data_IF_309797044100
#
_entry.id   IF_309797044100
#
_cell.length_a   1.000
_cell.length_b   1.000
_cell.length_c   1.000
_cell.angle_alpha   90.00
_cell.angle_beta   90.00
_cell.angle_gamma   90.00
#
_symmetry.space_group_name_H-M   'P 1'
#
loop_
_entity.id
_entity.type
_entity.pdbx_description
1 polymer ?
#
# COMPACT_ATOMS: atom_id res chain seq x y z
N UNK A 1 -69.55 19.05 -66.18
CA UNK A 1 -69.64 17.83 -65.97
C UNK A 1 -68.67 17.62 -64.39
N UNK A 2 -68.93 17.33 -63.55
CA UNK A 2 -68.07 16.84 -62.27
C UNK A 2 -67.70 17.47 -61.30
N UNK A 3 -68.49 17.87 -60.37
CA UNK A 3 -69.31 17.37 -59.17
C UNK A 3 -68.10 17.43 -57.84
N UNK A 4 -68.38 18.47 -56.99
CA UNK A 4 -67.23 18.56 -55.81
C UNK A 4 -67.55 17.36 -54.55
N UNK A 5 -66.39 17.00 -54.38
CA UNK A 5 -66.39 16.01 -53.17
C UNK A 5 -65.85 16.72 -51.77
N UNK A 6 -66.15 16.90 -50.35
CA UNK A 6 -66.15 17.25 -49.68
C UNK A 6 -65.39 15.93 -48.88
N UNK A 7 -64.22 16.46 -48.61
CA UNK A 7 -63.15 15.43 -47.34
C UNK A 7 -62.91 16.26 -46.11
N UNK A 8 -63.28 16.13 -44.78
CA UNK A 8 -63.69 16.11 -43.43
C UNK A 8 -62.37 15.36 -43.14
N UNK A 9 -61.28 15.90 -42.52
CA UNK A 9 -60.46 14.94 -41.85
C UNK A 9 -60.13 15.75 -40.29
N UNK A 10 -60.19 14.63 -39.29
CA UNK A 10 -60.18 14.99 -38.07
C UNK A 10 -58.88 15.46 -36.98
N UNK A 11 -59.11 16.60 -36.73
CA UNK A 11 -57.30 16.73 -35.69
C UNK A 11 -57.55 15.41 -34.37
N UNK A 12 -56.70 15.10 -34.61
CA UNK A 12 -56.13 13.75 -33.31
C UNK A 12 -55.04 14.41 -32.64
N UNK A 13 -55.30 14.93 -31.32
CA UNK A 13 -54.17 15.40 -30.24
C UNK A 13 -53.67 14.19 -29.52
N UNK A 14 -52.31 14.26 -29.70
CA UNK A 14 -50.77 13.37 -29.37
C UNK A 14 -50.77 14.21 -27.91
N UNK A 15 -51.03 13.25 -26.69
CA UNK A 15 -50.72 13.05 -25.39
C UNK A 15 -49.26 13.01 -25.13
N UNK A 16 -48.04 13.89 -24.94
CA UNK A 16 -46.81 13.31 -24.45
C UNK A 16 -46.82 13.18 -22.98
N UNK A 17 -46.62 11.58 -23.07
CA UNK A 17 -46.08 11.31 -21.58
C UNK A 17 -44.60 11.19 -21.12
N UNK A 18 -44.19 12.49 -20.46
CA UNK A 18 -42.71 12.35 -20.26
C UNK A 18 -42.71 11.02 -19.13
N UNK A 19 -41.66 10.01 -19.58
CA UNK A 19 -41.40 9.14 -18.77
C UNK A 19 -40.51 9.41 -17.92
N UNK A 20 -40.46 10.15 -16.45
CA UNK A 20 -39.28 10.51 -15.66
C UNK A 20 -38.33 8.83 -15.45
N UNK A 21 -37.63 8.44 -16.11
CA UNK A 21 -36.40 7.63 -15.17
C UNK A 21 -35.67 8.35 -14.44
N UNK A 22 -35.68 7.52 -12.88
CA UNK A 22 -34.89 7.93 -12.11
C UNK A 22 -33.81 7.24 -12.05
N UNK A 23 -32.88 7.89 -12.76
CA UNK A 23 -31.46 7.00 -12.74
C UNK A 23 -31.06 6.63 -11.28
N UNK A 24 -31.28 5.28 -11.63
CA UNK A 24 -30.90 4.01 -10.55
C UNK A 24 -29.55 4.12 -10.41
N UNK A 25 -28.64 4.36 -9.61
CA UNK A 25 -27.04 4.94 -9.84
C UNK A 25 -26.84 3.07 -10.07
N UNK A 26 -26.55 2.10 -10.82
CA UNK A 26 -26.01 1.28 -11.21
C UNK A 26 -24.34 1.09 -10.51
N UNK A 27 -24.48 1.02 -9.07
CA UNK A 27 -23.15 0.59 -8.86
C UNK A 27 -22.49 0.01 -9.80
N UNK A 28 -21.45 0.06 -10.93
CA UNK A 28 -21.08 -0.46 -11.33
C UNK A 28 -19.72 -1.17 -10.97
N UNK A 29 -20.05 -2.83 -10.39
CA UNK A 29 -18.99 -3.06 -9.81
C UNK A 29 -17.55 -3.85 -10.63
N UNK A 30 -16.87 -3.14 -10.85
CA UNK A 30 -15.81 -4.01 -11.35
C UNK A 30 -15.31 -5.11 -11.15
N UNK A 31 -14.75 -5.86 -12.34
CA UNK A 31 -14.93 -7.05 -12.39
C UNK A 31 -13.77 -8.11 -11.21
N UNK A 32 -13.51 -6.72 -10.33
CA UNK A 32 -12.71 -7.38 -9.30
C UNK A 32 -13.41 -7.33 -7.83
N UNK A 33 -15.12 -7.20 -8.10
CA UNK A 33 -15.72 -6.64 -6.79
C UNK A 33 -16.03 -5.27 -6.28
N UNK A 34 -14.90 -4.07 -6.29
CA UNK A 34 -14.37 -3.31 -5.84
C UNK A 34 -15.17 -2.20 -6.81
N UNK A 35 -15.81 -1.38 -5.34
CA UNK A 35 -16.29 -0.34 -6.31
C UNK A 35 -15.86 0.66 -7.03
N UNK A 36 -16.65 1.49 -7.73
CA UNK A 36 -15.77 2.74 -8.36
C UNK A 36 -15.79 3.61 -7.23
N UNK A 37 -16.42 3.98 -5.91
CA UNK A 37 -16.06 4.90 -5.11
C UNK A 37 -14.94 4.57 -4.32
N UNK A 38 -14.76 3.42 -4.01
CA UNK A 38 -13.67 2.60 -3.17
C UNK A 38 -12.11 3.15 -4.12
N UNK A 39 -12.59 2.50 -5.59
CA UNK A 39 -11.27 3.12 -5.97
C UNK A 39 -10.61 4.55 -6.53
N UNK A 40 -11.73 5.71 -6.24
CA UNK A 40 -11.55 7.00 -6.37
C UNK A 40 -11.07 7.41 -4.85
N UNK A 41 -11.76 6.96 -3.54
CA UNK A 41 -11.02 6.90 -2.37
C UNK A 41 -8.99 6.47 -2.35
N UNK A 42 -9.06 5.49 -2.94
CA UNK A 42 -7.65 4.86 -3.12
C UNK A 42 -7.01 5.79 -4.21
N UNK A 43 -7.07 6.18 -4.79
CA UNK A 43 -6.74 7.26 -5.74
C UNK A 43 -6.10 8.32 -5.24
N UNK A 44 -7.05 9.27 -4.35
CA UNK A 44 -7.07 10.45 -3.49
C UNK A 44 -6.03 10.16 -2.19
N UNK A 45 -5.47 8.89 -2.07
CA UNK A 45 -4.94 8.64 -0.84
C UNK A 45 -3.75 8.54 -1.70
N UNK A 46 -3.01 8.57 -3.02
CA UNK A 46 -2.09 8.56 -4.27
C UNK A 46 -1.79 6.82 -3.92
N UNK A 47 -2.69 6.30 -4.51
CA UNK A 47 -2.50 4.60 -4.64
C UNK A 47 -2.85 4.39 -5.80
N UNK A 48 -2.60 3.06 -6.38
CA UNK A 48 -2.91 2.69 -7.90
C UNK A 48 -4.02 1.99 -7.49
N UNK A 49 -4.94 1.64 -8.55
CA UNK A 49 -6.25 0.80 -8.84
C UNK A 49 -6.72 -0.45 -9.46
N UNK A 50 -5.31 -0.92 -9.91
CA UNK A 50 -5.20 -2.19 -11.00
C UNK A 50 -5.40 -3.48 -10.71
N UNK A 51 -4.88 -3.63 -9.30
CA UNK A 51 -4.99 -5.51 -8.42
C UNK A 51 -5.41 -4.77 -6.89
N UNK A 52 -6.23 -3.93 -6.46
CA UNK A 52 -7.00 -3.80 -5.58
C UNK A 52 -7.43 -4.96 -4.68
N UNK A 53 -7.42 -5.50 -3.82
CA UNK A 53 -7.88 -6.86 -2.97
C UNK A 53 -8.81 -6.16 -1.87
N UNK A 54 -9.76 -6.81 -1.95
CA UNK A 54 -10.55 -6.48 -0.18
C UNK A 54 -9.68 -7.07 0.57
N UNK A 55 -9.32 -7.02 1.88
CA UNK A 55 -8.88 -7.73 3.39
C UNK A 55 -9.99 -7.23 4.48
N UNK A 56 -9.76 -8.02 5.72
CA UNK A 56 -10.60 -7.96 6.63
C UNK A 56 -10.54 -6.70 6.83
N UNK A 57 -10.00 -6.16 7.14
CA UNK A 57 -9.87 -4.22 7.87
C UNK A 57 -9.63 -3.08 6.60
N UNK A 58 -9.40 -3.57 5.21
CA UNK A 58 -9.17 -2.45 4.89
C UNK A 58 -9.82 -3.02 2.87
N UNK A 59 -8.31 -2.51 2.49
CA UNK A 59 -8.17 -3.00 0.93
C UNK A 59 -6.61 -3.15 0.99
N UNK A 60 -6.22 -4.18 0.01
CA UNK A 60 -4.49 -4.11 -0.33
C UNK A 60 -4.35 -3.81 -1.58
N UNK A 61 -3.42 -2.61 -1.82
CA UNK A 61 -3.24 -1.98 -2.94
C UNK A 61 -1.43 -2.34 -3.12
N UNK A 62 -1.17 -2.23 -4.70
CA UNK A 62 0.12 -1.84 -4.47
C UNK A 62 1.08 -3.63 -4.46
N UNK A 63 0.00 -4.47 -3.88
CA UNK A 63 0.83 -6.25 -3.64
C UNK A 63 1.27 -6.22 -1.94
N UNK A 64 1.63 -5.04 -1.37
CA UNK A 64 2.04 -5.30 0.13
C UNK A 64 1.17 -4.20 1.29
N UNK A 65 0.62 -3.33 0.71
CA UNK A 65 -0.05 -1.86 1.09
C UNK A 65 -1.10 -2.22 1.66
N UNK A 66 -1.58 -2.31 2.96
CA UNK A 66 -3.31 -2.43 3.05
C UNK A 66 -3.28 -0.87 3.69
N UNK A 67 -4.25 -0.63 3.43
CA UNK A 67 -5.53 0.42 3.34
C UNK A 67 -6.03 0.33 4.30
N UNK A 68 -6.74 0.64 5.72
CA UNK A 68 -7.78 0.37 5.88
C UNK A 68 -8.65 1.19 6.30
N UNK A 69 -10.00 0.82 6.21
CA UNK A 69 -10.85 1.42 6.14
C UNK A 69 -11.00 2.62 7.23
N UNK A 70 -10.32 2.97 8.01
CA UNK A 70 -9.92 4.09 9.23
C UNK A 70 -9.21 5.03 8.10
N UNK A 71 -7.90 4.22 7.63
CA UNK A 71 -7.10 5.38 6.62
C UNK A 71 -8.03 5.90 5.43
N UNK A 72 -8.65 5.29 4.81
CA UNK A 72 -9.34 5.10 3.44
C UNK A 72 -10.65 6.39 3.53
N UNK A 73 -10.98 6.31 4.40
CA UNK A 73 -12.34 7.34 5.11
C UNK A 73 -11.92 8.54 5.56
N UNK A 74 -10.20 8.89 5.86
CA UNK A 74 -9.18 9.81 6.39
C UNK A 74 -9.27 10.64 5.25
N UNK A 75 -9.48 11.76 5.57
CA UNK A 75 -9.21 13.32 4.63
C UNK A 75 -7.43 13.46 4.83
N UNK A 76 -6.37 13.11 3.55
CA UNK A 76 -5.28 13.45 3.65
C UNK A 76 -5.08 14.55 3.94
N UNK A 77 -4.31 14.93 5.19
CA UNK A 77 -3.80 16.12 5.36
C UNK A 77 -2.54 16.32 4.67
N UNK A 78 -2.91 17.97 3.85
CA UNK A 78 -1.50 17.92 2.45
C UNK A 78 -1.37 17.49 1.35
N UNK A 79 -2.11 18.27 0.12
CA UNK A 79 -2.13 18.21 -1.17
C UNK A 79 -0.25 18.93 -0.99
N UNK A 80 1.04 17.96 -0.69
CA UNK A 80 2.27 18.22 -1.02
C UNK A 80 2.74 18.60 -2.60
N UNK A 81 3.01 19.68 -3.07
CA UNK A 81 3.17 20.12 -4.68
C UNK A 81 4.55 19.13 -4.86
N UNK A 82 4.51 18.58 -6.03
CA UNK A 82 5.65 17.94 -6.29
C UNK A 82 6.98 18.58 -6.83
N UNK A 83 7.75 18.42 -5.97
CA UNK A 83 9.31 18.51 -6.41
C UNK A 83 10.32 17.09 -6.57
N UNK A 84 10.51 17.56 -7.89
CA UNK A 84 11.46 15.96 -8.39
C UNK A 84 10.53 14.41 -7.95
N UNK A 85 10.88 13.53 -9.41
CA UNK A 85 11.66 12.44 -8.50
C UNK A 85 12.66 12.25 -8.25
N UNK A 86 12.71 11.22 -6.95
CA UNK A 86 13.16 11.39 -5.57
C UNK A 86 13.51 10.33 -4.83
N UNK A 87 14.28 10.45 -3.85
CA UNK A 87 14.84 8.98 -3.63
C UNK A 87 14.09 8.73 -1.76
N UNK A 88 13.50 8.24 -0.99
CA UNK A 88 13.00 8.13 -0.02
C UNK A 88 12.19 8.97 0.49
N UNK A 89 10.51 8.03 0.33
CA UNK A 89 9.29 8.92 0.59
C UNK A 89 8.69 8.87 2.01
N UNK A 90 7.88 9.30 2.46
CA UNK A 90 7.14 9.31 4.02
C UNK A 90 5.86 9.47 3.45
N UNK A 91 4.61 8.60 3.88
CA UNK A 91 3.01 9.20 4.58
C UNK A 91 3.29 10.69 5.40
N UNK A 92 2.23 10.83 5.30
CA UNK A 92 2.05 11.94 5.74
C UNK A 92 1.76 11.64 6.90
N UNK A 93 1.57 10.56 8.09
CA UNK A 93 1.04 10.08 8.77
C UNK A 93 2.53 9.60 9.66
N UNK A 94 3.53 10.09 10.42
CA UNK A 94 4.40 9.23 11.15
C UNK A 94 3.82 8.63 12.35
N UNK A 95 5.08 8.09 13.29
CA UNK A 95 4.95 7.67 14.04
C UNK A 95 5.45 8.66 15.34
N UNK A 96 4.87 9.38 15.97
CA UNK A 96 5.24 10.75 16.87
C UNK A 96 4.42 10.44 18.55
N UNK A 97 3.84 9.16 18.91
CA UNK A 97 3.52 8.81 20.30
C UNK A 97 4.73 8.40 20.87
N UNK A 98 4.89 9.34 22.06
CA UNK A 98 5.72 8.06 23.02
C UNK A 98 6.87 8.31 22.81
N UNK A 99 7.87 9.37 21.57
CA UNK A 99 9.11 8.65 21.42
C UNK A 99 9.83 9.46 22.36
N UNK A 100 11.13 9.19 22.74
CA UNK A 100 11.93 7.84 21.91
C UNK A 100 11.52 6.44 23.04
N UNK A 101 10.98 5.13 21.98
CA UNK A 101 9.92 4.04 22.62
C UNK A 101 10.73 2.83 21.87
N UNK A 102 10.56 1.87 22.68
CA UNK A 102 10.75 0.66 22.15
C UNK A 102 9.45 -0.06 22.20
N UNK A 103 8.99 -0.34 20.87
CA UNK A 103 8.48 -0.96 20.41
C UNK A 103 8.07 -2.91 20.55
N UNK A 104 7.50 -3.35 21.16
CA UNK A 104 7.00 -4.97 20.87
C UNK A 104 6.49 -5.31 19.68
N UNK A 105 7.57 -6.61 19.19
CA UNK A 105 6.94 -6.72 17.74
C UNK A 105 6.38 -8.87 18.12
N UNK A 106 5.83 -8.96 18.02
CA UNK A 106 5.16 -10.19 18.13
C UNK A 106 5.36 -11.03 16.92
N UNK A 107 5.70 -12.57 17.10
CA UNK A 107 5.76 -13.25 15.56
C UNK A 107 4.30 -14.26 16.20
N UNK A 108 3.63 -14.10 15.16
CA UNK A 108 2.33 -15.30 15.48
C UNK A 108 2.15 -16.17 14.45
N UNK A 109 2.05 -17.54 14.40
CA UNK A 109 1.70 -18.45 13.85
C UNK A 109 2.66 -18.49 12.46
N UNK A 110 3.87 -18.71 12.63
CA UNK A 110 5.11 -18.70 11.64
C UNK A 110 6.42 -19.66 12.16
N UNK A 111 6.98 -20.07 11.63
CA UNK A 111 8.04 -20.86 11.54
C UNK A 111 9.13 -20.18 11.68
N UNK A 112 10.17 -20.80 12.13
CA UNK A 112 11.66 -20.46 12.73
C UNK A 112 12.58 -19.01 11.74
N UNK A 113 12.44 -19.48 10.47
CA UNK A 113 12.58 -18.62 9.58
C UNK A 113 12.41 -17.35 10.00
N UNK A 114 11.19 -17.03 9.90
CA UNK A 114 10.22 -15.73 10.29
C UNK A 114 11.07 -15.01 11.77
N UNK A 115 10.87 -16.27 12.40
CA UNK A 115 11.36 -15.57 13.73
C UNK A 115 12.92 -15.05 14.04
N UNK A 116 13.54 -16.19 13.27
CA UNK A 116 14.87 -15.12 13.00
C UNK A 116 15.19 -13.88 11.90
N UNK A 117 14.63 -14.57 10.73
CA UNK A 117 14.31 -12.26 9.96
C UNK A 117 13.78 -11.95 10.53
N UNK A 118 12.97 -11.76 11.64
CA UNK A 118 12.34 -10.86 12.69
C UNK A 118 13.37 -10.10 13.27
N UNK A 119 14.21 -11.40 14.19
CA UNK A 119 15.27 -10.91 14.95
C UNK A 119 16.22 -10.18 13.82
N UNK A 120 16.64 -10.70 12.65
CA UNK A 120 17.29 -9.75 12.09
C UNK A 120 16.76 -8.27 11.30
N UNK A 121 15.83 -8.30 11.03
CA UNK A 121 15.31 -7.14 10.91
C UNK A 121 15.56 -5.58 12.47
N UNK A 122 14.93 -6.52 13.13
CA UNK A 122 15.15 -5.62 14.62
C UNK A 122 16.60 -5.41 14.87
N UNK A 123 17.50 -5.99 14.52
CA UNK A 123 18.74 -6.37 14.36
C UNK A 123 19.52 -5.33 13.87
N UNK A 124 18.34 -4.90 12.67
CA UNK A 124 19.05 -3.86 11.52
C UNK A 124 18.88 -2.11 12.31
N UNK A 125 17.37 -2.21 12.22
CA UNK A 125 16.79 -0.81 12.93
C UNK A 125 17.48 -0.13 14.23
N UNK A 126 17.88 -1.41 14.92
CA UNK A 126 18.72 -0.64 16.33
C UNK A 126 19.75 -0.77 16.01
N UNK A 127 20.40 -1.21 15.33
CA UNK A 127 22.14 -0.64 15.17
C UNK A 127 21.99 0.92 14.35
N UNK A 128 21.07 1.67 14.21
CA UNK A 128 20.72 2.73 14.13
C UNK A 128 20.90 3.77 14.77
N UNK A 129 20.46 3.17 15.78
CA UNK A 129 20.37 4.19 17.44
C UNK A 129 19.18 5.30 16.83
N UNK A 130 18.22 4.78 16.70
CA UNK A 130 16.88 5.99 16.02
C UNK A 130 16.23 6.01 17.46
N UNK A 131 15.43 6.81 17.46
CA UNK A 131 14.11 7.77 19.25
C UNK A 131 13.29 6.25 18.62
N UNK A 132 12.94 5.08 17.84
CA UNK A 132 12.23 4.01 17.35
C UNK A 132 13.03 2.89 17.54
N UNK A 133 12.77 2.26 18.58
CA UNK A 133 13.65 0.92 18.86
C UNK A 133 12.58 -0.29 19.18
N UNK A 134 13.35 -1.76 18.49
CA UNK A 134 11.81 -2.63 18.50
C UNK A 134 13.02 -3.72 19.30
N UNK A 135 11.52 -4.43 19.88
CA UNK A 135 12.15 -5.45 20.97
C UNK A 135 11.30 -6.52 20.73
N UNK A 136 11.64 -8.06 19.86
CA UNK A 136 10.66 -9.27 20.20
C UNK A 136 10.29 -9.16 21.18
N UNK A 137 9.15 -9.99 21.57
CA UNK A 137 8.37 -10.61 22.25
C UNK A 137 7.83 -11.58 22.16
N UNK A 138 7.26 -12.68 23.19
CA UNK A 138 6.88 -13.99 23.00
C UNK A 138 5.20 -13.58 23.65
N UNK A 139 5.07 -13.02 24.76
CA UNK A 139 4.23 -12.77 26.04
C UNK A 139 4.04 -11.52 26.08
N UNK A 140 2.39 -11.06 26.30
CA UNK A 140 2.14 -9.75 26.22
C UNK A 140 1.46 -9.21 24.86
N UNK A 141 1.22 -7.58 25.02
CA UNK A 141 0.27 -7.10 24.55
C UNK A 141 1.57 -6.15 23.38
N UNK A 142 1.59 -6.75 21.82
CA UNK A 142 2.56 -5.95 21.15
C UNK A 142 1.97 -4.33 20.41
N UNK A 143 3.04 -3.76 19.72
CA UNK A 143 2.80 -2.65 18.69
C UNK A 143 2.58 -3.70 17.88
N UNK A 144 3.37 -3.95 17.72
CA UNK A 144 3.24 -4.39 16.05
C UNK A 144 3.23 -6.05 16.28
N UNK A 145 2.43 -6.93 15.56
CA UNK A 145 2.29 -8.10 15.20
C UNK A 145 2.60 -9.13 13.79
N UNK A 146 3.66 -9.66 13.53
CA UNK A 146 4.21 -10.33 12.22
C UNK A 146 3.11 -11.69 11.97
N UNK A 147 2.00 -11.39 11.70
CA UNK A 147 1.13 -12.67 11.55
C UNK A 147 1.19 -13.61 10.06
N UNK A 148 0.96 -14.82 9.87
CA UNK A 148 1.41 -15.80 8.81
C UNK A 148 0.24 -15.51 8.20
N UNK A 149 0.05 -15.71 6.82
CA UNK A 149 -1.18 -16.36 6.09
C UNK A 149 -0.54 -17.25 4.61
N UNK A 150 -1.93 -17.58 4.32
CA UNK A 150 -1.08 -18.74 2.91
C UNK A 150 -1.87 -17.86 2.05
N UNK A 151 -1.77 -17.54 0.84
CA UNK A 151 -2.25 -17.73 -0.28
C UNK A 151 -1.01 -18.20 -1.47
N UNK A 152 -1.57 -18.79 -2.73
CA UNK A 152 -1.27 -18.70 -3.97
C UNK A 152 -0.93 -17.40 -4.66
N UNK A 153 -0.22 -17.82 -5.76
CA UNK A 153 0.17 -16.80 -6.85
C UNK A 153 -0.90 -16.79 -7.89
N UNK A 154 -1.80 -15.68 -7.96
CA UNK A 154 -2.77 -15.27 -8.84
C UNK A 154 -2.28 -14.42 -9.56
N UNK A 155 -2.74 -14.45 -10.96
CA UNK A 155 -2.77 -13.72 -12.33
C UNK A 155 -1.10 -13.26 -12.63
N UNK A 156 -0.36 -14.48 -12.38
CA UNK A 156 1.09 -13.67 -12.29
C UNK A 156 2.25 -13.44 -11.59
N UNK A 157 1.04 -12.85 -10.20
CA UNK A 157 1.34 -12.20 -9.11
C UNK A 157 1.45 -12.54 -7.30
N UNK A 158 2.31 -12.86 -6.59
CA UNK A 158 2.16 -13.39 -5.48
C UNK A 158 2.77 -11.96 -4.38
N UNK A 159 2.21 -11.86 -3.52
CA UNK A 159 2.42 -11.26 -2.19
C UNK A 159 3.43 -11.89 -1.19
N UNK A 160 4.20 -11.19 -0.80
CA UNK A 160 5.40 -11.72 0.05
C UNK A 160 5.25 -11.21 1.13
N UNK A 161 4.51 -10.26 1.75
CA UNK A 161 4.55 -9.81 2.54
C UNK A 161 3.87 -8.50 2.54
N UNK A 162 2.67 -8.10 3.63
CA UNK A 162 2.09 -6.96 3.27
C UNK A 162 1.79 -6.67 4.87
N UNK A 163 1.88 -4.91 4.80
CA UNK A 163 1.52 -4.07 6.01
C UNK A 163 0.93 -2.75 5.90
N UNK A 164 0.73 -1.83 6.91
CA UNK A 164 -0.12 -0.76 6.39
C UNK A 164 0.70 0.37 6.91
N UNK A 165 0.07 2.11 7.37
CA UNK A 165 1.10 3.23 7.77
C UNK A 165 0.32 3.42 8.99
N UNK A 166 1.38 4.07 9.42
CA UNK A 166 0.73 4.91 10.64
C UNK A 166 -0.68 5.24 10.69
N UNK A 167 -1.12 5.67 11.46
CA UNK A 167 -2.54 6.23 12.08
C UNK A 167 -2.46 6.98 13.49
N UNK A 168 -2.79 8.25 13.59
CA UNK A 168 -3.03 9.04 14.82
C UNK A 168 -1.70 8.52 15.48
N UNK A 169 -1.20 8.85 15.11
CA UNK A 169 0.65 9.06 15.53
C UNK A 169 0.96 7.58 16.26
N UNK A 170 0.69 6.80 15.87
CA UNK A 170 1.05 5.13 16.07
C UNK A 170 1.13 4.36 14.94
N UNK A 171 2.14 3.52 15.05
CA UNK A 171 2.03 2.25 13.66
C UNK A 171 0.91 1.58 13.69
N UNK A 172 1.27 1.04 12.01
CA UNK A 172 0.45 0.21 11.59
C UNK A 172 0.73 -1.06 12.44
N UNK A 173 -0.30 -2.15 12.94
CA UNK A 173 -0.22 -2.92 14.24
C UNK A 173 0.54 -4.42 13.40
N UNK A 174 0.09 -4.24 12.23
CA UNK A 174 0.27 -5.62 11.30
C UNK A 174 1.37 -5.79 10.39
N UNK A 175 2.24 -6.89 10.16
CA UNK A 175 2.72 -7.66 9.52
C UNK A 175 2.50 -8.95 9.40
N UNK A 176 1.41 -9.07 7.39
CA UNK A 176 1.20 -10.46 7.14
C UNK A 176 2.57 -10.59 6.35
N UNK A 177 2.92 -12.26 6.69
CA UNK A 177 3.75 -12.65 5.60
C UNK A 177 3.49 -13.82 5.15
N UNK A 178 3.65 -14.15 3.96
CA UNK A 178 2.89 -15.76 3.46
C UNK A 178 3.65 -16.36 3.71
N UNK A 179 3.10 -17.79 4.06
CA UNK A 179 3.75 -18.71 4.30
C UNK A 179 3.60 -20.03 3.26
N UNK A 180 3.11 -19.70 1.97
CA UNK A 180 2.94 -20.36 0.49
C UNK A 180 4.53 -20.66 0.53
N UNK A 181 4.57 -21.63 -0.32
CA UNK A 181 5.82 -21.96 -0.90
C UNK A 181 6.27 -21.31 -2.14
N UNK A 182 5.15 -20.89 -2.86
CA UNK A 182 5.66 -19.80 -3.42
C UNK A 182 6.41 -18.43 -3.48
N UNK A 183 6.57 -18.49 -2.00
CA UNK A 183 6.65 -16.92 -2.11
C UNK A 183 7.90 -17.00 -1.48
N UNK A 184 8.37 -18.14 -0.74
CA UNK A 184 9.85 -17.97 0.18
C UNK A 184 10.46 -19.43 -0.25
N UNK A 185 9.89 -20.20 -1.12
CA UNK A 185 10.12 -22.34 -1.39
C UNK A 185 9.87 -22.68 -0.49
N UNK A 186 9.79 -23.58 0.03
CA UNK A 186 9.52 -24.92 1.06
C UNK A 186 10.45 -24.75 2.76
N UNK A 187 11.71 -23.97 2.18
CA UNK A 187 12.24 -23.92 3.22
C UNK A 187 12.88 -22.22 3.24
N UNK A 188 12.41 -21.36 3.80
CA UNK A 188 12.75 -20.20 3.71
C UNK A 188 13.85 -19.73 4.12
N UNK A 189 14.62 -18.66 3.45
CA UNK A 189 15.67 -18.10 3.42
C UNK A 189 15.74 -17.13 4.56
N UNK A 190 16.50 -17.27 5.97
CA UNK A 190 16.13 -16.38 6.82
C UNK A 190 16.19 -15.13 6.16
N UNK A 191 17.61 -14.74 5.55
CA UNK A 191 18.04 -13.56 4.84
C UNK A 191 17.06 -12.78 4.35
N UNK A 192 15.72 -13.66 3.34
CA UNK A 192 15.29 -12.86 2.26
C UNK A 192 13.93 -12.56 3.03
N UNK A 193 13.71 -13.44 3.69
CA UNK A 193 12.57 -13.25 5.07
C UNK A 193 12.53 -12.10 5.62
N UNK A 194 13.96 -11.52 6.18
CA UNK A 194 14.28 -10.66 7.28
C UNK A 194 14.37 -9.26 6.61
N UNK A 195 14.53 -9.63 4.93
CA UNK A 195 14.44 -8.19 4.20
C UNK A 195 13.31 -7.90 3.96
N UNK A 196 12.38 -9.17 3.43
CA UNK A 196 10.90 -8.85 3.65
C UNK A 196 10.01 -8.10 5.19
N UNK A 197 10.97 -8.63 6.03
CA UNK A 197 10.11 -7.89 7.53
C UNK A 197 10.39 -6.75 7.47
N UNK A 198 11.73 -6.47 7.27
CA UNK A 198 12.28 -5.21 7.23
C UNK A 198 11.50 -3.98 6.52
N UNK A 199 10.98 -4.19 5.66
CA UNK A 199 10.52 -3.65 4.28
C UNK A 199 9.45 -3.58 4.81
N UNK A 200 8.54 -4.25 5.53
CA UNK A 200 6.76 -4.04 5.86
C UNK A 200 6.64 -3.23 7.14
N UNK A 201 7.56 -3.54 8.16
CA UNK A 201 8.10 -2.64 9.12
C UNK A 201 8.33 -0.75 9.21
N UNK A 202 9.18 -0.83 7.58
CA UNK A 202 9.22 0.55 7.01
C UNK A 202 7.92 1.16 6.89
N UNK A 203 6.91 0.57 6.27
CA UNK A 203 5.69 1.11 6.00
C UNK A 203 4.84 1.39 7.18
N UNK A 204 4.82 0.43 8.26
CA UNK A 204 4.53 0.16 9.46
C UNK A 204 4.55 1.80 10.72
N UNK A 205 6.21 2.15 9.93
CA UNK A 205 6.45 3.48 10.34
C UNK A 205 6.26 4.48 9.73
N UNK A 206 5.38 4.46 8.77
CA UNK A 206 5.59 5.99 7.43
C UNK A 206 6.41 5.93 6.44
N UNK A 207 7.86 4.94 6.35
CA UNK A 207 8.16 4.87 4.98
C UNK A 207 7.09 4.39 4.06
N UNK A 208 7.30 5.27 2.51
CA UNK A 208 6.89 4.61 1.53
C UNK A 208 7.89 3.82 0.36
N UNK A 209 7.38 3.92 -0.48
CA UNK A 209 8.36 2.69 -1.81
C UNK A 209 9.44 4.24 -2.46
N UNK A 210 10.48 3.72 -2.39
CA UNK A 210 11.34 4.84 -2.92
C UNK A 210 11.04 4.52 -4.76
N UNK A 211 10.31 4.00 -5.21
CA UNK A 211 10.06 4.10 -6.62
C UNK A 211 8.69 3.79 -6.98
N UNK A 212 7.67 4.48 -5.83
CA UNK A 212 6.56 4.50 -6.00
C UNK A 212 6.08 5.21 -7.29
N UNK A 213 7.08 6.37 -7.86
CA UNK A 213 6.47 6.99 -9.13
C UNK A 213 6.25 5.82 -10.37
N UNK A 214 7.28 5.17 -10.23
CA UNK A 214 7.33 4.24 -11.44
C UNK A 214 7.93 2.99 -10.99
N UNK A 215 7.20 1.90 -10.41
CA UNK A 215 7.44 0.60 -10.00
C UNK A 215 7.99 -0.35 -11.31
N UNK A 216 8.70 0.38 -12.50
CA UNK A 216 9.28 -0.65 -13.24
C UNK A 216 10.93 -0.67 -13.18
N UNK A 217 11.10 -0.09 -12.12
CA UNK A 217 12.99 0.57 -11.79
C UNK A 217 13.01 -1.08 -10.60
N UNK A 218 11.97 -1.29 -10.26
CA UNK A 218 12.15 -2.41 -9.11
C UNK A 218 11.62 -4.20 -9.68
N UNK A 219 10.33 -4.08 -10.01
CA UNK A 219 9.47 -4.95 -10.27
C UNK A 219 9.76 -5.78 -12.32
N UNK A 220 11.07 -5.55 -12.77
CA UNK A 220 11.22 -6.14 -13.79
C UNK A 220 10.25 -5.56 -15.26
N UNK A 221 9.64 -4.74 -15.42
CA UNK A 221 8.92 -3.98 -16.51
C UNK A 221 7.49 -4.09 -16.27
N UNK A 222 7.14 -4.57 -15.49
CA UNK A 222 5.51 -4.15 -15.01
C UNK A 222 5.34 -2.99 -14.92
N UNK A 223 4.92 -2.21 -15.82
CA UNK A 223 5.03 -0.40 -15.80
C UNK A 223 3.55 -0.10 -15.34
N UNK A 224 3.60 -0.90 -13.76
CA UNK A 224 2.39 0.06 -12.46
C UNK A 224 2.67 0.45 -11.93
N UNK A 225 2.58 2.27 -12.21
CA UNK A 225 3.30 3.29 -11.10
C UNK A 225 1.82 3.12 -9.69
N UNK A 226 2.18 3.70 -8.57
CA UNK A 226 1.78 3.60 -7.23
C UNK A 226 0.16 4.48 -7.64
N UNK A 227 -0.06 4.50 -9.01
CA UNK A 227 -1.09 5.97 -8.89
C UNK A 227 -0.18 6.95 -8.95
N UNK A 228 -0.18 8.34 -10.27
CA UNK A 228 0.26 8.89 -10.29
C UNK A 228 0.33 10.49 -9.79
N UNK A 229 -0.27 9.59 -8.81
CA UNK A 229 -0.36 11.25 -7.26
C UNK A 229 0.47 11.49 -6.54
N UNK A 230 0.94 12.80 -6.26
CA UNK A 230 2.04 13.27 -4.93
C UNK A 230 1.35 12.79 -3.78
N UNK A 231 -0.09 12.67 -3.76
CA UNK A 231 -0.81 12.83 -2.82
C UNK A 231 -0.25 11.61 -1.70
N UNK A 232 0.05 12.30 -0.43
CA UNK A 232 0.60 11.30 0.50
C UNK A 232 1.89 10.58 0.60
N UNK A 233 2.98 10.66 -0.46
CA UNK A 233 3.70 10.90 -0.88
C UNK A 233 4.91 11.67 -0.68
N UNK A 234 5.37 11.86 0.58
CA UNK A 234 6.25 12.99 1.32
C UNK A 234 7.71 12.87 0.93
N UNK A 235 9.03 13.16 -0.04
CA UNK A 235 10.16 13.62 0.01
C UNK A 235 10.96 14.19 1.72
N UNK A 236 11.81 13.12 1.66
CA UNK A 236 12.52 13.35 3.14
C UNK A 236 14.16 14.09 2.47
N UNK A 237 14.35 15.20 3.34
CA UNK A 237 15.32 15.66 3.09
C UNK A 237 16.48 15.38 3.34
N UNK A 238 17.69 15.61 2.34
CA UNK A 238 18.66 15.10 2.32
C UNK A 238 18.88 13.54 1.75
N UNK A 239 18.20 13.72 1.11
CA UNK A 239 18.09 11.88 0.00
C UNK A 239 18.00 12.45 -1.59
N UNK A 240 18.79 11.77 -2.63
CA UNK A 240 18.77 11.98 -4.15
C UNK A 240 17.51 11.98 -4.18
N UNK A 241 17.38 12.33 -5.74
CA UNK A 241 16.43 12.89 -6.39
C UNK A 241 16.09 11.92 -7.60
N UNK A 242 16.51 10.26 -7.17
CA UNK A 242 15.94 9.69 -8.40
C UNK A 242 16.06 8.01 -8.05
N UNK A 243 15.23 7.23 -7.42
CA UNK A 243 15.68 5.87 -7.67
C UNK A 243 15.83 5.14 -8.31
N UNK A 244 16.97 4.09 -7.72
CA UNK A 244 17.23 3.05 -8.87
C UNK A 244 17.49 1.66 -7.96
N UNK A 245 16.98 0.70 -8.89
CA UNK A 245 17.13 -0.85 -8.45
C UNK A 245 18.76 -0.62 -8.19
N UNK A 246 19.71 -0.41 -8.46
CA UNK A 246 20.98 -0.32 -8.16
C UNK A 246 21.63 0.06 -6.41
N UNK A 247 20.95 0.60 -6.55
CA UNK A 247 21.00 1.59 -5.06
C UNK A 247 20.29 0.71 -4.05
N UNK A 248 19.58 -0.48 -4.56
CA UNK A 248 19.38 -1.32 -3.63
C UNK A 248 18.60 -1.10 -2.49
N UNK A 249 17.66 0.38 -2.12
CA UNK A 249 17.26 0.53 -1.01
C UNK A 249 16.05 -0.43 -0.72
N UNK A 250 15.85 -0.48 0.35
CA UNK A 250 14.90 -1.88 1.33
C UNK A 250 13.77 -1.45 0.72
N UNK A 251 13.34 -0.27 0.53
CA UNK A 251 11.92 0.39 0.27
C UNK A 251 11.88 0.23 -1.38
N UNK A 252 12.45 -0.57 -2.23
CA UNK A 252 12.05 -1.00 -3.49
C UNK A 252 10.64 -1.47 -3.19
N UNK A 253 9.94 -1.31 -4.26
CA UNK A 253 8.51 -2.02 -4.07
C UNK A 253 8.75 -3.75 -4.55
N UNK A 254 9.54 -3.98 -5.11
CA UNK A 254 10.39 -5.11 -5.31
C UNK A 254 11.25 -5.62 -5.30
N UNK A 255 11.40 -6.93 -3.88
CA UNK A 255 12.11 -7.27 -3.89
C UNK A 255 12.91 -8.40 -4.92
N UNK A 256 14.34 -8.01 -4.42
CA UNK A 256 15.42 -9.19 -5.58
C UNK A 256 15.73 -10.25 -4.94
N UNK A 257 14.57 -10.95 -4.03
CA UNK A 257 14.75 -12.51 -3.51
C UNK A 257 15.85 -12.76 -2.90
N UNK A 258 16.58 -11.92 -2.20
CA UNK A 258 18.05 -11.90 -1.34
C UNK A 258 18.13 -10.81 -0.12
N UNK A 259 19.44 -10.89 0.23
CA UNK A 259 19.64 -10.18 1.77
C UNK A 259 20.05 -8.89 1.01
N UNK A 260 18.86 -7.75 1.12
CA UNK A 260 18.73 -6.86 1.27
C UNK A 260 18.45 -5.86 1.94
N UNK A 261 19.01 -4.60 2.59
CA UNK A 261 19.37 -3.73 3.66
C UNK A 261 19.63 -2.67 3.52
N UNK A 262 19.30 -1.58 4.35
CA UNK A 262 19.94 -0.23 4.68
C UNK A 262 21.16 0.48 3.33
N UNK A 263 20.84 0.84 2.45
CA UNK A 263 21.84 1.93 1.98
C UNK A 263 22.21 2.99 2.54
N UNK A 264 23.08 4.04 2.18
CA UNK A 264 22.96 5.25 2.72
C UNK A 264 21.86 6.34 2.67
N UNK A 265 21.45 6.00 1.96
CA UNK A 265 20.17 7.05 1.61
C UNK A 265 19.14 6.41 2.51
N UNK A 266 18.96 5.31 2.91
CA UNK A 266 18.21 4.80 3.54
C UNK A 266 18.03 5.38 5.49
N UNK A 267 19.61 5.03 5.65
CA UNK A 267 20.07 5.58 6.74
C UNK A 267 19.62 6.95 7.27
N UNK A 268 20.28 7.79 5.82
CA UNK A 268 20.04 9.52 5.92
C UNK A 268 18.09 9.49 6.00
N UNK A 269 17.17 9.15 5.30
CA UNK A 269 15.93 9.05 5.55
C UNK A 269 15.66 8.77 6.90
N UNK A 270 15.73 7.83 7.19
CA UNK A 270 15.55 7.29 8.90
C UNK A 270 16.18 7.98 9.78
N UNK A 271 17.22 8.63 10.14
CA UNK A 271 17.76 9.73 10.40
C UNK A 271 16.76 11.04 10.58
N UNK A 272 16.34 11.34 9.57
CA UNK A 272 15.92 12.92 9.36
C UNK A 272 14.29 12.76 9.79
N UNK A 273 13.66 11.12 10.05
CA UNK A 273 12.32 11.02 10.63
C UNK A 273 12.58 10.28 12.18
N UNK A 274 13.55 9.98 12.74
CA UNK A 274 13.73 9.51 14.08
C UNK A 274 14.78 9.52 14.83
N UNK A 275 15.76 10.65 14.25
CA UNK A 275 17.03 10.57 15.46
C UNK A 275 16.62 11.63 16.50
#
# INVERSE_FOLDING_TARGET
>A
MKKALFNFLLISGILITVSSCKKTSTTTVSDDGISAETKVKIANLGFGTGNVQKTDDGYLVEGDINLTDELLNSTPSQLLLRVGTAEQYRTTNLVTVGLPKTFKILVSNLGPAFEQGTDLAISRYNALGLKISFQRVTTGTPDVTILGFNQRAKGGYITLGSSGFPTNGAPYNTVKMNTNAQAYGTNPNVNYVGSVIQHELGHCFGMRHTDYFDRSISCSGTATNEGASTIGAILIPGTPSSATNAAGSWMLACSNGGDRSFNADDITGLNYLYK
#
